data_IF_078798412278
#
_entry.id   IF_078798412278
#
_cell.length_a   1.000
_cell.length_b   1.000
_cell.length_c   1.000
_cell.angle_alpha   90.00
_cell.angle_beta   90.00
_cell.angle_gamma   90.00
#
_symmetry.space_group_name_H-M   'P 1'
#
loop_
_entity.id
_entity.type
_entity.pdbx_description
1 polymer ?
#
# COMPACT_ATOMS: atom_id res chain seq x y z
N UNK A 1 -4.53 -8.41 -10.05
CA UNK A 1 -4.65 -9.81 -10.10
C UNK A 1 -4.73 -10.01 -11.41
N UNK A 2 -4.60 -11.15 -11.75
CA UNK A 2 -4.91 -11.71 -13.10
C UNK A 2 -6.30 -12.15 -13.49
N UNK A 3 -7.22 -11.42 -14.01
CA UNK A 3 -8.41 -11.98 -14.63
C UNK A 3 -9.04 -12.66 -15.93
N UNK A 4 -9.59 -13.50 -15.73
CA UNK A 4 -9.37 -14.97 -16.99
C UNK A 4 -10.97 -14.29 -17.60
N UNK A 5 -11.37 -14.32 -18.46
CA UNK A 5 -12.43 -14.27 -18.80
C UNK A 5 -12.47 -15.76 -19.88
N UNK A 6 -13.23 -16.66 -19.86
CA UNK A 6 -13.39 -17.87 -20.40
C UNK A 6 -14.03 -18.05 -22.00
N UNK A 7 -14.83 -16.96 -21.64
CA UNK A 7 -15.95 -16.89 -22.84
C UNK A 7 -15.46 -16.01 -23.92
N UNK A 8 -14.42 -14.71 -23.49
CA UNK A 8 -13.87 -13.97 -24.26
C UNK A 8 -12.75 -13.99 -24.17
N UNK A 9 -11.49 -15.00 -24.53
CA UNK A 9 -9.93 -14.60 -24.32
C UNK A 9 -9.62 -13.20 -24.55
N UNK A 10 -9.97 -12.57 -25.33
CA UNK A 10 -9.44 -11.09 -25.71
C UNK A 10 -9.43 -10.23 -24.41
N UNK A 11 -10.74 -10.73 -23.40
CA UNK A 11 -10.73 -9.83 -22.55
C UNK A 11 -10.03 -9.78 -21.25
N UNK A 12 -9.58 -10.99 -21.03
CA UNK A 12 -8.61 -11.58 -20.43
C UNK A 12 -7.35 -10.25 -19.51
N UNK A 13 -7.36 -9.59 -18.76
CA UNK A 13 -6.53 -8.94 -18.51
C UNK A 13 -5.73 -8.91 -16.58
N UNK A 14 -4.94 -8.13 -16.99
CA UNK A 14 -4.05 -7.73 -15.45
C UNK A 14 -5.08 -6.46 -15.17
N UNK A 15 -5.40 -6.40 -13.71
CA UNK A 15 -6.11 -5.44 -12.91
C UNK A 15 -5.35 -5.44 -11.98
N UNK A 16 -5.04 -3.85 -11.60
CA UNK A 16 -4.31 -3.32 -10.78
C UNK A 16 -4.76 -2.40 -9.83
N UNK A 17 -5.45 -2.66 -9.09
CA UNK A 17 -6.41 -1.60 -7.88
C UNK A 17 -5.74 -0.60 -7.12
N UNK A 18 -4.23 -0.67 -6.86
CA UNK A 18 -3.65 -0.35 -5.79
C UNK A 18 -3.03 1.67 -6.58
N UNK A 19 -3.20 1.97 -7.34
CA UNK A 19 -3.40 3.15 -8.11
C UNK A 19 -4.48 4.52 -7.31
N UNK A 20 -4.03 5.22 -7.10
CA UNK A 20 -4.79 6.46 -6.74
C UNK A 20 -5.60 7.04 -8.12
N UNK A 21 -6.85 7.33 -7.38
CA UNK A 21 -7.57 8.36 -8.31
C UNK A 21 -6.57 9.27 -9.66
N UNK A 22 -5.93 10.14 -8.57
CA UNK A 22 -5.38 11.51 -9.35
C UNK A 22 -3.80 10.47 -9.70
N UNK A 23 -3.54 9.26 -9.94
CA UNK A 23 -2.28 9.09 -10.78
C UNK A 23 -1.89 9.38 -11.74
N UNK A 24 -0.81 9.44 -11.99
CA UNK A 24 -0.62 10.08 -13.50
C UNK A 24 -0.57 8.57 -14.24
N UNK A 25 -1.51 8.34 -15.26
CA UNK A 25 -1.63 7.13 -16.01
C UNK A 25 -0.09 7.00 -16.48
N UNK A 26 0.54 7.72 -17.36
CA UNK A 26 1.85 7.01 -18.11
C UNK A 26 2.92 6.95 -17.19
N UNK A 27 2.96 7.78 -16.04
CA UNK A 27 4.01 7.34 -14.81
C UNK A 27 3.72 6.26 -14.47
N UNK A 28 2.26 6.14 -13.86
CA UNK A 28 2.05 4.52 -13.32
C UNK A 28 2.55 3.16 -14.46
N UNK A 29 1.44 3.57 -15.80
CA UNK A 29 2.14 2.59 -16.88
C UNK A 29 3.71 2.13 -16.97
N UNK A 30 4.67 3.35 -17.09
CA UNK A 30 5.87 2.96 -17.02
C UNK A 30 6.22 2.27 -15.88
N UNK A 31 5.91 2.73 -14.87
CA UNK A 31 6.67 2.32 -13.48
C UNK A 31 6.03 0.49 -13.73
N UNK A 32 4.67 -0.19 -14.16
CA UNK A 32 4.48 -1.42 -14.15
C UNK A 32 4.77 -2.40 -15.00
N UNK A 33 4.84 -1.44 -16.21
CA UNK A 33 6.24 -2.49 -17.10
C UNK A 33 7.36 -2.10 -16.48
N UNK A 34 8.28 -1.28 -16.12
CA UNK A 34 9.99 -1.57 -15.60
C UNK A 34 9.55 -2.67 -14.39
N UNK A 35 8.56 -2.61 -13.19
CA UNK A 35 9.04 -3.45 -12.50
C UNK A 35 8.16 -5.19 -13.41
N UNK A 36 7.34 -5.00 -14.35
CA UNK A 36 7.35 -6.47 -15.08
C UNK A 36 8.51 -7.21 -15.75
N UNK A 37 9.46 -6.10 -16.14
CA UNK A 37 10.42 -6.39 -17.20
C UNK A 37 11.12 -7.34 -15.76
N UNK A 38 12.03 -6.52 -14.77
CA UNK A 38 12.41 -6.61 -13.84
C UNK A 38 12.11 -8.55 -13.41
N UNK A 39 10.77 -8.73 -12.93
CA UNK A 39 10.13 -9.75 -13.01
C UNK A 39 10.78 -10.91 -14.30
N UNK A 40 10.68 -10.83 -15.48
CA UNK A 40 10.87 -11.22 -16.42
C UNK A 40 12.68 -11.45 -16.47
N UNK A 41 13.19 -10.61 -16.25
CA UNK A 41 14.70 -10.74 -16.32
C UNK A 41 14.96 -11.55 -14.88
N UNK A 42 14.51 -11.79 -13.78
CA UNK A 42 14.48 -12.41 -12.87
C UNK A 42 14.08 -13.73 -13.16
N UNK A 43 13.45 -14.10 -13.78
CA UNK A 43 12.71 -15.35 -14.43
C UNK A 43 13.71 -15.98 -15.13
N UNK A 44 14.46 -15.40 -16.05
CA UNK A 44 15.11 -15.63 -17.30
C UNK A 44 16.59 -16.35 -16.44
N UNK A 45 17.26 -15.53 -15.81
CA UNK A 45 18.06 -15.40 -14.59
C UNK A 45 18.24 -16.16 -13.70
N UNK A 46 17.17 -16.85 -13.62
CA UNK A 46 16.83 -18.18 -12.40
C UNK A 46 16.83 -19.22 -13.21
N UNK A 47 16.95 -19.34 -14.75
CA UNK A 47 16.50 -20.92 -15.39
C UNK A 47 15.62 -21.94 -14.96
N UNK A 48 14.94 -21.00 -14.30
CA UNK A 48 13.34 -21.72 -13.77
C UNK A 48 12.50 -22.45 -14.67
N UNK A 49 11.81 -23.09 -14.68
CA UNK A 49 10.11 -23.10 -15.51
C UNK A 49 9.08 -22.48 -14.94
N UNK A 50 8.12 -21.99 -15.63
CA UNK A 50 7.07 -21.41 -15.08
C UNK A 50 6.42 -22.16 -14.16
N UNK A 51 6.22 -23.11 -14.16
CA UNK A 51 5.61 -23.88 -12.85
C UNK A 51 6.33 -24.06 -11.97
N UNK A 52 7.93 -23.91 -12.03
CA UNK A 52 8.14 -23.93 -10.41
C UNK A 52 8.24 -22.21 -9.97
N UNK A 53 8.28 -21.35 -11.12
CA UNK A 53 7.82 -20.04 -10.55
C UNK A 53 6.44 -20.08 -9.95
N UNK A 54 5.37 -20.95 -10.53
CA UNK A 54 4.13 -20.85 -10.13
C UNK A 54 3.74 -21.63 -8.39
N UNK A 55 4.74 -22.44 -8.49
CA UNK A 55 5.25 -22.95 -7.18
C UNK A 55 5.79 -21.90 -6.10
N UNK A 56 6.60 -21.23 -6.55
CA UNK A 56 6.81 -20.39 -5.80
C UNK A 56 6.01 -19.26 -5.23
N UNK A 57 5.17 -18.67 -5.94
CA UNK A 57 4.07 -17.66 -5.16
C UNK A 57 3.35 -18.42 -4.35
N UNK A 58 3.12 -20.05 -3.89
CA UNK A 58 2.54 -20.33 -2.97
C UNK A 58 3.43 -21.10 -2.00
N UNK A 59 4.83 -20.67 -1.94
CA UNK A 59 5.66 -21.01 -1.36
C UNK A 59 5.08 -20.69 0.57
N UNK A 60 5.37 -21.26 1.89
CA UNK A 60 5.08 -20.62 3.51
C UNK A 60 6.32 -19.80 3.69
N UNK A 61 5.70 -19.10 4.79
CA UNK A 61 6.98 -17.92 5.20
C UNK A 61 8.10 -19.08 5.99
N UNK A 62 9.22 -18.86 5.98
CA UNK A 62 9.92 -19.37 6.45
C UNK A 62 10.91 -20.57 5.16
N UNK A 63 10.42 -20.90 3.77
CA UNK A 63 10.46 -21.51 2.98
C UNK A 63 11.59 -20.72 2.34
N UNK A 64 12.55 -21.24 1.51
CA UNK A 64 13.64 -20.54 0.99
C UNK A 64 12.69 -20.42 -0.66
N UNK A 65 13.08 -19.14 -1.15
CA UNK A 65 12.34 -18.67 -2.50
C UNK A 65 13.74 -18.31 -3.39
N UNK A 66 14.08 -18.26 -4.51
CA UNK A 66 14.82 -17.40 -5.14
C UNK A 66 14.90 -15.94 -5.75
N UNK A 67 13.36 -15.36 -5.63
CA UNK A 67 13.17 -13.94 -6.12
C UNK A 67 12.02 -13.65 -5.03
N UNK A 68 11.09 -14.30 -3.86
CA UNK A 68 10.21 -13.88 -3.22
C UNK A 68 10.95 -14.08 -1.83
N UNK A 69 10.69 -12.74 -1.17
CA UNK A 69 11.00 -12.71 0.75
C UNK A 69 11.48 -14.43 1.19
N UNK A 70 11.96 -14.70 1.80
CA UNK A 70 11.87 -16.09 2.48
C UNK A 70 10.71 -15.93 3.86
N UNK A 71 10.44 -14.77 4.46
CA UNK A 71 9.20 -14.81 5.98
C UNK A 71 8.24 -14.37 5.23
N UNK A 72 7.81 -13.98 3.75
CA UNK A 72 6.44 -13.87 3.53
C UNK A 72 5.30 -14.84 2.75
N UNK A 73 4.59 -14.31 2.82
CA UNK A 73 3.70 -15.12 2.08
C UNK A 73 2.93 -14.07 1.12
N UNK A 74 2.57 -14.57 -0.18
CA UNK A 74 2.36 -14.31 -1.69
C UNK A 74 1.11 -14.46 -1.86
N UNK A 75 0.36 -15.63 -1.47
CA UNK A 75 -0.80 -16.39 -1.67
C UNK A 75 -0.78 -16.89 -0.47
N UNK A 76 -2.39 -16.61 -0.10
CA UNK A 76 -3.11 -17.45 0.62
C UNK A 76 -4.66 -18.06 0.21
N UNK A 77 -4.90 -19.12 0.23
CA UNK A 77 -6.05 -19.81 0.44
C UNK A 77 -7.27 -19.55 1.41
N UNK A 78 -6.58 -18.94 2.64
CA UNK A 78 -6.95 -18.35 3.49
C UNK A 78 -7.97 -16.72 3.78
N UNK A 79 -8.43 -16.42 4.00
CA UNK A 79 -9.52 -14.88 3.88
C UNK A 79 -8.02 -14.39 4.97
N UNK A 80 -7.86 -13.54 4.96
CA UNK A 80 -6.30 -12.84 5.56
C UNK A 80 -7.03 -11.89 6.26
N UNK A 81 -8.23 -11.98 6.81
CA UNK A 81 -8.65 -10.61 7.62
C UNK A 81 -9.44 -11.33 8.26
N UNK A 82 -10.41 -12.64 8.18
CA UNK A 82 -10.74 -13.61 8.95
C UNK A 82 -9.88 -14.44 9.86
N UNK A 83 -8.88 -15.46 9.16
CA UNK A 83 -7.91 -15.96 9.79
C UNK A 83 -6.82 -15.82 10.21
N UNK A 84 -6.14 -14.42 9.91
CA UNK A 84 -5.26 -14.22 9.99
C UNK A 84 -5.36 -12.86 11.27
N UNK A 85 -4.79 -12.51 12.21
CA UNK A 85 -5.00 -11.78 13.63
C UNK A 85 -4.08 -10.70 12.93
N UNK A 86 -3.60 -9.06 13.41
CA UNK A 86 -3.40 -8.16 12.99
C UNK A 86 -1.63 -8.62 12.84
N UNK A 87 -1.34 -8.72 13.97
CA UNK A 87 0.34 -9.25 13.73
C UNK A 87 0.67 -10.29 12.64
N UNK A 88 0.31 -11.36 12.39
CA UNK A 88 0.52 -12.14 11.84
C UNK A 88 -0.09 -11.74 10.61
N UNK A 89 -0.78 -10.78 10.35
CA UNK A 89 -0.91 -10.10 8.75
C UNK A 89 0.04 -8.94 8.43
N UNK A 90 0.76 -8.46 9.51
CA UNK A 90 1.53 -7.08 9.05
C UNK A 90 3.08 -8.66 8.99
N UNK A 91 3.10 -9.74 9.49
CA UNK A 91 4.37 -10.29 9.26
C UNK A 91 4.38 -11.13 8.31
N UNK A 92 2.78 -11.67 7.91
CA UNK A 92 3.17 -12.57 6.82
C UNK A 92 3.12 -11.95 5.52
N UNK A 93 2.34 -10.94 5.26
CA UNK A 93 1.72 -9.83 4.18
C UNK A 93 2.38 -8.49 3.95
N UNK A 94 2.75 -7.94 4.98
CA UNK A 94 2.91 -6.86 5.03
C UNK A 94 2.02 -5.95 5.56
N UNK A 95 2.39 -4.63 5.88
CA UNK A 95 1.59 -3.95 6.69
C UNK A 95 1.80 -2.69 5.20
N UNK A 96 0.90 -2.04 4.64
CA UNK A 96 0.87 -0.93 3.34
C UNK A 96 1.06 0.01 4.27
N UNK A 97 1.88 1.14 4.03
CA UNK A 97 1.73 2.76 4.51
C UNK A 97 0.51 3.25 4.47
N UNK A 98 0.32 3.76 6.00
CA UNK A 98 -0.95 4.05 5.95
C UNK A 98 -1.36 6.14 5.81
N UNK A 99 0.22 6.21 5.53
CA UNK A 99 -0.05 7.72 5.42
C UNK A 99 1.25 8.33 4.19
N UNK A 100 0.62 9.64 3.47
CA UNK A 100 2.12 9.39 2.51
C UNK A 100 3.68 9.50 3.42
N UNK A 101 3.58 9.91 4.50
CA UNK A 101 4.61 10.25 5.08
C UNK A 101 5.53 8.63 5.27
N UNK A 102 4.71 8.00 5.23
CA UNK A 102 5.08 6.43 5.60
C UNK A 102 5.49 6.06 4.20
N UNK A 103 4.78 6.45 3.24
CA UNK A 103 5.17 6.18 1.70
C UNK A 103 6.24 6.62 1.85
N UNK A 104 6.42 8.02 1.84
CA UNK A 104 7.61 8.10 1.10
C UNK A 104 8.96 8.13 1.99
N UNK A 105 8.88 7.22 3.49
CA UNK A 105 9.63 6.59 4.58
C UNK A 105 10.34 5.40 3.81
N UNK A 106 9.30 4.44 3.37
CA UNK A 106 9.16 3.27 2.38
C UNK A 106 9.96 3.60 1.23
N UNK A 107 10.11 4.69 0.39
CA UNK A 107 10.63 4.77 -0.67
C UNK A 107 12.33 5.00 0.13
N UNK A 108 12.83 5.32 0.71
CA UNK A 108 14.38 5.49 1.69
C UNK A 108 14.68 4.26 2.16
N UNK A 109 13.91 3.16 2.73
CA UNK A 109 14.41 2.49 3.39
C UNK A 109 14.07 0.84 2.29
N UNK A 110 13.77 1.03 1.25
CA UNK A 110 13.99 0.09 -0.02
C UNK A 110 14.63 0.55 -1.25
N UNK A 111 16.07 1.41 -0.98
CA UNK A 111 16.74 1.79 -2.58
C UNK A 111 17.39 0.86 -3.54
N UNK A 112 17.46 -0.42 -2.78
CA UNK A 112 17.43 -1.68 -4.22
C UNK A 112 15.84 -1.95 -4.87
N UNK A 113 14.83 -1.70 -4.40
CA UNK A 113 13.50 -2.00 -4.91
C UNK A 113 13.47 -0.56 -5.75
N UNK A 114 13.70 0.73 -5.28
CA UNK A 114 13.34 2.05 -6.45
C UNK A 114 14.20 2.14 -7.19
N UNK A 115 15.52 1.45 -7.37
CA UNK A 115 16.51 1.42 -8.58
C UNK A 115 16.23 0.81 -9.39
N UNK A 116 15.11 -0.12 -9.36
CA UNK A 116 14.42 -1.33 -10.31
C UNK A 116 13.53 0.29 -11.11
N UNK A 117 13.36 1.12 -10.60
CA UNK A 117 12.25 1.82 -11.43
C UNK A 117 13.34 2.70 -12.22
N UNK A 118 14.33 2.70 -12.28
CA UNK A 118 15.24 3.56 -12.89
C UNK A 118 16.36 2.96 -14.23
N UNK A 119 15.45 1.56 -14.48
CA UNK A 119 15.97 0.79 -15.16
C UNK A 119 15.43 1.23 -16.50
N UNK A 120 16.47 1.31 -17.43
CA UNK A 120 16.27 2.06 -18.81
C UNK A 120 16.25 3.63 -18.95
N UNK A 121 16.58 4.10 -17.59
CA UNK A 121 16.87 5.52 -18.00
C UNK A 121 15.77 6.25 -17.91
N UNK A 122 14.36 5.54 -17.79
CA UNK A 122 12.94 6.27 -18.24
C UNK A 122 12.37 6.75 -17.34
N UNK A 123 12.31 6.60 -15.73
CA UNK A 123 11.91 7.31 -14.81
C UNK A 123 13.61 7.76 -14.13
N UNK A 124 14.32 8.83 -14.23
CA UNK A 124 15.78 9.28 -13.36
C UNK A 124 15.47 9.20 -12.05
N UNK A 125 16.35 9.06 -11.58
CA UNK A 125 16.39 8.75 -9.89
C UNK A 125 16.24 10.50 -9.65
N UNK A 126 16.91 11.32 -10.27
CA UNK A 126 16.12 12.96 -9.81
C UNK A 126 14.81 13.00 -9.57
N UNK A 127 14.16 12.53 -10.54
CA UNK A 127 13.08 12.32 -10.70
C UNK A 127 12.12 12.00 -10.15
N UNK A 128 12.51 10.65 -9.42
CA UNK A 128 11.86 9.99 -8.58
C UNK A 128 11.74 10.98 -7.18
N UNK A 129 13.35 11.30 -6.62
CA UNK A 129 13.52 12.06 -5.35
C UNK A 129 12.47 13.38 -5.59
N UNK A 130 12.49 14.25 -6.70
CA UNK A 130 11.77 15.39 -6.91
C UNK A 130 10.64 15.29 -7.00
N UNK A 131 9.45 14.36 -7.18
CA UNK A 131 8.64 13.47 -6.81
C UNK A 131 8.39 13.41 -5.67
N UNK A 132 8.70 12.10 -4.94
CA UNK A 132 8.87 12.36 -3.18
C UNK A 132 8.25 13.37 -3.22
N UNK A 133 10.09 14.49 -2.85
CA UNK A 133 10.09 15.92 -1.93
C UNK A 133 8.40 16.63 -2.46
N UNK A 134 8.02 16.80 -4.03
CA UNK A 134 7.03 17.22 -4.18
C UNK A 134 5.55 16.81 -3.62
N UNK A 135 5.51 15.48 -2.79
CA UNK A 135 4.13 14.37 -2.65
C UNK A 135 4.28 14.77 -1.29
N UNK A 136 5.40 15.20 -0.97
CA UNK A 136 5.65 15.46 0.98
C UNK A 136 5.38 16.89 1.25
N UNK A 137 5.73 17.53 0.39
CA UNK A 137 5.48 19.30 0.18
C UNK A 137 4.18 19.42 0.55
N UNK A 138 3.37 18.91 -1.14
CA UNK A 138 1.70 19.00 -1.06
C UNK A 138 0.98 18.61 0.20
N UNK A 139 1.73 17.27 0.66
CA UNK A 139 0.28 16.79 1.86
C UNK A 139 0.79 17.54 2.91
N UNK A 140 2.13 18.03 3.42
CA UNK A 140 2.48 18.86 4.45
C UNK A 140 1.53 20.10 3.99
N UNK A 141 1.19 20.80 3.45
CA UNK A 141 0.73 21.99 3.00
C UNK A 141 -0.84 21.58 2.91
N UNK A 142 -1.06 20.36 2.91
CA UNK A 142 -2.97 20.20 2.53
C UNK A 142 -3.20 20.43 3.84
N UNK A 143 -2.45 19.13 4.58
CA UNK A 143 -2.77 19.10 6.27
C UNK A 143 -2.46 20.27 6.67
N UNK A 144 -1.99 21.30 7.00
CA UNK A 144 -1.80 22.21 7.66
C UNK A 144 -2.68 23.19 7.40
N UNK A 145 -2.81 23.36 6.33
CA UNK A 145 -3.61 25.32 5.91
C UNK A 145 -5.28 24.91 5.80
N UNK A 146 -5.37 23.28 5.29
CA UNK A 146 -6.71 23.13 4.59
C UNK A 146 -7.60 21.94 5.80
N UNK A 147 -6.59 20.49 5.70
CA UNK A 147 -7.85 19.70 6.26
C UNK A 147 -7.50 19.91 8.37
N UNK A 148 -6.75 19.75 9.05
CA UNK A 148 -6.49 20.95 9.89
C UNK A 148 -7.78 21.64 10.59
N UNK A 149 -7.36 22.97 9.90
CA UNK A 149 -8.25 23.84 10.14
C UNK A 149 -10.05 23.71 9.56
N UNK A 150 -10.24 23.14 9.01
CA UNK A 150 -11.59 22.85 8.43
C UNK A 150 -12.52 21.51 9.42
N UNK A 151 -11.68 20.78 9.64
CA UNK A 151 -12.07 19.70 10.22
C UNK A 151 -11.88 20.37 12.19
N UNK A 152 -10.98 20.30 12.50
CA UNK A 152 -10.95 20.94 13.78
C UNK A 152 -12.24 21.39 14.02
N UNK A 153 -13.17 22.76 13.53
CA UNK A 153 -14.30 23.25 14.55
C UNK A 153 -15.22 21.97 14.33
N UNK A 154 -15.54 21.39 13.51
CA UNK A 154 -16.63 19.66 13.20
C UNK A 154 -16.01 19.01 14.36
N UNK A 155 -14.87 18.42 14.37
CA UNK A 155 -14.29 17.79 15.59
C UNK A 155 -14.51 18.00 17.23
N UNK A 156 -14.62 19.76 17.04
CA UNK A 156 -14.60 20.01 17.99
C UNK A 156 -16.28 20.23 18.61
N UNK A 157 -16.93 20.29 17.98
CA UNK A 157 -18.89 20.57 17.81
C UNK A 157 -19.27 19.03 17.51
N UNK A 158 -18.75 18.14 17.21
CA UNK A 158 -19.11 16.64 17.55
C UNK A 158 -19.57 16.62 18.82
N UNK A 159 -20.79 15.43 19.41
CA UNK A 159 -21.49 15.43 20.33
C UNK A 159 -21.91 13.70 20.83
N UNK A 160 -21.41 13.25 21.69
CA UNK A 160 -21.98 11.88 21.81
C UNK A 160 -23.52 11.77 21.31
N UNK A 161 -23.51 10.81 20.75
CA UNK A 161 -25.01 10.12 20.13
C UNK A 161 -25.90 10.04 21.29
N UNK A 162 -25.37 8.97 22.24
CA UNK A 162 -25.98 8.50 23.34
C UNK A 162 -25.30 9.14 24.66
N UNK A 163 -26.11 9.78 25.47
CA UNK A 163 -25.34 10.24 27.19
C UNK A 163 -25.49 9.31 28.05
N UNK A 164 -26.48 7.90 27.65
CA UNK A 164 -26.66 7.28 29.19
C UNK A 164 -26.47 5.96 28.58
N UNK A 165 -26.53 4.99 29.76
CA UNK A 165 -25.93 3.34 29.51
C UNK A 165 -26.49 2.69 28.10
N UNK A 166 -27.36 3.22 27.06
CA UNK A 166 -27.85 2.75 26.14
C UNK A 166 -26.88 2.84 24.67
N UNK A 167 -25.70 3.61 24.98
CA UNK A 167 -24.82 3.50 23.54
C UNK A 167 -23.91 2.17 23.57
N UNK A 168 -23.95 2.21 22.42
CA UNK A 168 -23.41 0.90 21.44
C UNK A 168 -21.63 0.10 22.20
N UNK A 169 -20.98 -0.28 21.85
CA UNK A 169 -19.94 -0.61 22.06
C UNK A 169 -18.90 0.17 20.99
N UNK A 170 -19.66 0.14 19.23
CA UNK A 170 -19.54 0.87 18.88
C UNK A 170 -18.88 2.90 19.10
N UNK A 171 -20.21 2.46 19.62
CA UNK A 171 -20.57 4.40 19.73
C UNK A 171 -19.21 5.08 20.97
N UNK A 172 -19.42 3.96 21.63
CA UNK A 172 -18.03 4.32 22.92
C UNK A 172 -16.59 4.01 22.21
N UNK A 173 -16.42 3.49 21.16
CA UNK A 173 -15.22 3.39 20.57
C UNK A 173 -14.68 4.70 19.31
N UNK A 174 -15.89 5.13 18.64
CA UNK A 174 -15.93 5.98 17.86
C UNK A 174 -15.86 7.39 18.95
N UNK A 175 -16.36 7.54 20.15
CA UNK A 175 -16.09 8.98 20.74
C UNK A 175 -14.85 8.46 21.73
N UNK A 176 -14.02 7.64 21.54
CA UNK A 176 -12.55 8.07 22.08
C UNK A 176 -11.95 8.30 20.78
N UNK A 177 -11.76 7.71 19.66
CA UNK A 177 -11.25 8.06 18.57
C UNK A 177 -12.06 9.95 18.52
N UNK A 178 -12.81 10.41 18.66
CA UNK A 178 -12.99 11.77 18.67
C UNK A 178 -11.90 12.73 19.92
N UNK A 179 -12.73 12.04 20.75
CA UNK A 179 -11.48 12.63 22.05
C UNK A 179 -10.00 13.16 22.02
N UNK A 180 -9.60 11.70 21.28
CA UNK A 180 -7.90 11.40 21.15
C UNK A 180 -7.94 12.56 19.59
N UNK A 181 -8.37 12.56 18.57
CA UNK A 181 -8.34 13.55 17.84
C UNK A 181 -8.56 14.83 18.42
N UNK A 182 -9.34 15.49 19.27
CA UNK A 182 -9.61 16.52 19.90
C UNK A 182 -8.40 17.44 20.58
N UNK A 183 -7.57 16.19 21.50
CA UNK A 183 -6.56 16.34 22.05
C UNK A 183 -5.09 16.56 21.33
N UNK A 184 -5.46 16.16 19.81
CA UNK A 184 -3.82 16.22 19.16
C UNK A 184 -4.20 16.91 18.38
N UNK A 185 -5.01 17.63 17.67
CA UNK A 185 -5.72 18.83 17.06
C UNK A 185 -5.32 20.39 18.22
N UNK A 186 -5.57 20.48 19.14
CA UNK A 186 -5.55 21.43 20.21
C UNK A 186 -4.23 21.41 20.61
N UNK A 187 -3.04 20.21 20.55
CA UNK A 187 -1.38 20.73 21.09
C UNK A 187 -1.00 21.49 19.88
N UNK A 188 -0.83 22.69 19.68
CA UNK A 188 -0.01 24.04 19.30
C UNK A 188 1.77 23.33 19.09
#
# INVERSE_FOLDING_TARGET
GLIRDIDSPMATRIEMRSPNPYTNTYLAIAAFYISMLDGIKACVESGKTLKEMENELSKKAGDEGFYLEKDREYRSEHDVFEDYNEEERAHLFGKPPATVWENMCAIKNYPEKIAVLTTGNILKKEFIESFAKGALIRWQTELLNRIIPEYHKEICLMKKLHDDDNHTTHDAAMWEKIAAMRNTMAKD
#
